data_IF_542177426341
#
_entry.id   IF_542177426341
#
_cell.length_a   1.000
_cell.length_b   1.000
_cell.length_c   1.000
_cell.angle_alpha   90.00
_cell.angle_beta   90.00
_cell.angle_gamma   90.00
#
_symmetry.space_group_name_H-M   'P 1'
#
loop_
_entity.id
_entity.type
_entity.pdbx_description
1 polymer ?
#
# COMPACT_ATOMS: atom_id res chain seq x y z
N UNK A 1 -19.47 -7.24 -3.47
CA UNK A 1 -20.22 -6.43 -5.07
C UNK A 1 -20.99 -5.86 -5.03
N UNK A 2 -22.13 -6.32 -4.88
CA UNK A 2 -23.63 -5.80 -5.78
C UNK A 2 -23.79 -4.57 -4.17
N UNK A 3 -23.64 -4.61 -3.10
CA UNK A 3 -23.81 -4.08 -2.44
C UNK A 3 -23.64 -2.52 -2.59
N UNK A 4 -22.20 -2.26 -2.52
CA UNK A 4 -21.78 -1.09 -3.06
C UNK A 4 -22.38 -0.59 -4.35
N UNK A 5 -22.30 -1.39 -5.63
CA UNK A 5 -23.25 -0.71 -6.54
C UNK A 5 -24.78 -0.27 -6.40
N UNK A 6 -25.35 -1.06 -5.48
CA UNK A 6 -26.72 -0.56 -5.26
C UNK A 6 -26.97 0.81 -3.95
N UNK A 7 -25.55 0.99 -3.20
CA UNK A 7 -25.57 2.33 -2.11
C UNK A 7 -25.29 3.91 -3.30
N UNK A 8 -24.36 3.68 -4.15
CA UNK A 8 -23.99 4.01 -5.50
C UNK A 8 -25.18 4.59 -5.88
N UNK A 9 -25.71 3.19 -6.50
CA UNK A 9 -27.13 3.82 -7.17
C UNK A 9 -28.23 4.27 -6.72
N UNK A 10 -28.96 3.78 -5.59
CA UNK A 10 -29.64 4.37 -4.49
C UNK A 10 -29.27 6.19 -4.01
N UNK A 11 -28.14 6.45 -4.11
CA UNK A 11 -27.11 8.01 -3.79
C UNK A 11 -28.06 8.76 -4.78
N UNK A 12 -27.57 8.25 -6.32
CA UNK A 12 -27.42 9.07 -7.08
C UNK A 12 -28.93 9.20 -7.81
N UNK A 13 -29.99 8.26 -7.33
CA UNK A 13 -31.25 8.08 -7.51
C UNK A 13 -31.66 9.23 -6.73
N UNK A 14 -31.14 9.13 -5.30
CA UNK A 14 -31.42 10.87 -4.47
C UNK A 14 -31.11 11.71 -4.50
N UNK A 15 -29.97 12.09 -5.34
CA UNK A 15 -29.12 13.19 -6.14
C UNK A 15 -30.26 14.04 -7.44
N UNK A 16 -30.87 12.53 -7.88
CA UNK A 16 -31.45 13.11 -9.30
C UNK A 16 -32.90 13.15 -8.42
N UNK A 17 -33.93 12.83 -7.38
CA UNK A 17 -34.57 13.15 -7.38
C UNK A 17 -34.36 14.78 -6.88
N UNK A 18 -33.66 15.42 -5.84
CA UNK A 18 -33.35 16.44 -5.70
C UNK A 18 -33.34 17.55 -6.73
N UNK A 19 -33.07 17.09 -8.09
CA UNK A 19 -32.47 18.08 -9.35
C UNK A 19 -33.78 17.65 -9.69
N UNK A 20 -34.74 16.52 -10.40
CA UNK A 20 -35.17 16.33 -11.02
C UNK A 20 -37.37 17.20 -10.82
N UNK A 21 -37.15 16.86 -9.52
CA UNK A 21 -38.36 16.67 -8.94
C UNK A 21 -38.87 18.46 -8.74
N UNK A 22 -38.22 19.45 -8.22
CA UNK A 22 -38.77 20.78 -8.46
C UNK A 22 -39.06 21.28 -9.76
N UNK A 23 -37.76 20.69 -10.76
CA UNK A 23 -37.73 21.29 -11.86
C UNK A 23 -39.40 20.28 -12.80
N UNK A 24 -39.80 19.81 -12.52
CA UNK A 24 -40.49 18.73 -12.97
C UNK A 24 -41.91 19.35 -12.59
N UNK A 25 -41.89 19.84 -10.89
CA UNK A 25 -43.06 20.96 -10.69
C UNK A 25 -43.06 22.33 -10.63
N UNK A 26 -42.17 22.87 -11.66
CA UNK A 26 -42.66 24.28 -12.58
C UNK A 26 -42.92 24.53 -14.13
N UNK A 27 -44.35 24.69 -14.05
CA UNK A 27 -44.82 25.74 -13.80
C UNK A 27 -46.36 25.56 -14.17
N UNK A 28 -47.11 25.48 -13.11
CA UNK A 28 -48.79 25.32 -13.69
C UNK A 28 -49.28 26.82 -13.46
N UNK A 29 -49.16 28.07 -14.94
CA UNK A 29 -50.08 28.87 -15.12
C UNK A 29 -50.26 29.81 -13.66
N UNK A 30 -49.56 30.14 -13.22
CA UNK A 30 -49.86 31.43 -12.15
C UNK A 30 -50.31 32.89 -12.76
N UNK A 31 -49.46 33.07 -14.25
CA UNK A 31 -49.65 34.57 -14.01
C UNK A 31 -51.29 34.25 -14.98
N UNK A 32 -52.13 33.16 -15.52
CA UNK A 32 -53.12 33.33 -16.42
C UNK A 32 -54.14 33.45 -15.25
N UNK A 33 -54.11 32.76 -14.02
CA UNK A 33 -54.78 33.19 -12.70
C UNK A 33 -54.76 34.58 -12.43
N UNK A 34 -54.06 34.81 -12.31
CA UNK A 34 -53.66 36.63 -11.60
C UNK A 34 -53.76 37.41 -12.65
N UNK A 35 -53.62 37.35 -13.84
CA UNK A 35 -54.42 38.44 -14.51
C UNK A 35 -56.12 37.75 -15.11
N UNK A 36 -56.69 36.91 -14.86
CA UNK A 36 -57.94 36.89 -14.82
C UNK A 36 -58.62 38.03 -13.72
N UNK A 37 -58.08 37.65 -12.43
CA UNK A 37 -58.33 38.23 -10.94
C UNK A 37 -58.77 39.56 -11.44
N UNK A 38 -57.17 39.94 -11.77
CA UNK A 38 -57.44 41.60 -11.82
C UNK A 38 -58.25 42.29 -12.41
N UNK A 39 -58.59 41.25 -13.98
CA UNK A 39 -59.28 42.24 -14.77
C UNK A 39 -60.56 42.05 -14.18
N UNK A 40 -61.12 40.79 -13.83
CA UNK A 40 -62.81 40.66 -13.35
C UNK A 40 -62.96 41.87 -12.10
N UNK A 41 -61.67 42.24 -11.58
CA UNK A 41 -61.94 43.23 -9.85
C UNK A 41 -62.50 44.52 -11.24
N UNK A 42 -61.87 45.12 -12.01
CA UNK A 42 -61.72 46.38 -12.49
C UNK A 42 -62.87 46.58 -12.56
N UNK A 43 -63.50 45.45 -13.77
CA UNK A 43 -65.32 45.41 -14.28
C UNK A 43 -66.18 45.50 -12.92
N UNK A 44 -65.80 44.97 -12.02
CA UNK A 44 -66.50 44.89 -10.75
C UNK A 44 -66.82 46.67 -9.82
N UNK A 45 -65.64 46.86 -10.00
CA UNK A 45 -65.55 47.98 -9.56
C UNK A 45 -66.19 49.34 -10.32
N UNK A 46 -66.27 49.10 -11.79
CA UNK A 46 -67.04 50.10 -13.07
C UNK A 46 -68.10 49.64 -12.60
N UNK A 47 -68.66 48.24 -12.34
CA UNK A 47 -70.17 47.97 -12.04
C UNK A 47 -70.66 49.10 -10.63
N UNK A 48 -69.52 49.23 -9.85
CA UNK A 48 -70.07 49.98 -8.64
C UNK A 48 -70.26 51.22 -8.28
N UNK A 49 -69.56 52.00 -9.49
CA UNK A 49 -69.03 53.34 -9.55
C UNK A 49 -70.62 53.41 -10.63
N UNK A 50 -71.48 52.84 -11.33
CA UNK A 50 -72.32 53.10 -12.42
C UNK A 50 -73.48 53.25 -11.72
N UNK A 51 -73.46 52.33 -10.39
CA UNK A 51 -74.67 52.11 -9.42
C UNK A 51 -74.63 53.49 -8.87
N UNK A 52 -73.60 53.97 -8.31
CA UNK A 52 -73.19 55.09 -7.53
C UNK A 52 -73.85 56.41 -8.59
N UNK A 53 -73.34 56.61 -9.15
CA UNK A 53 -73.45 57.81 -9.94
C UNK A 53 -74.78 57.89 -10.38
N UNK A 54 -75.72 57.14 -10.28
CA UNK A 54 -76.89 56.76 -10.25
C UNK A 54 -77.46 57.28 -9.49
N UNK A 55 -77.50 56.81 -8.31
CA UNK A 55 -77.84 56.84 -7.05
C UNK A 55 -77.84 58.48 -7.00
N UNK A 56 -76.81 59.04 -7.30
CA UNK A 56 -76.46 60.56 -6.88
C UNK A 56 -76.87 61.38 -7.67
N UNK A 57 -77.74 61.08 -8.78
CA UNK A 57 -78.28 61.76 -9.67
C UNK A 57 -77.91 61.93 -10.96
N UNK A 58 -76.40 61.76 -10.94
CA UNK A 58 -75.20 62.02 -11.91
C UNK A 58 -76.00 61.21 -13.45
N UNK A 59 -76.40 60.27 -13.34
CA UNK A 59 -76.87 59.30 -14.38
C UNK A 59 -77.91 59.02 -14.43
N UNK A 60 -78.52 59.38 -15.69
CA UNK A 60 -80.21 58.71 -16.01
C UNK A 60 -80.59 57.65 -16.00
N UNK A 61 -81.65 56.87 -15.77
CA UNK A 61 -82.15 55.60 -15.71
C UNK A 61 -81.81 54.60 -17.37
N UNK A 62 -82.00 55.66 -18.58
CA UNK A 62 -81.28 55.34 -19.69
C UNK A 62 -80.34 54.87 -19.94
N UNK A 63 -79.08 56.23 -19.47
CA UNK A 63 -77.37 56.15 -19.51
C UNK A 63 -77.19 54.52 -18.75
N UNK A 64 -77.76 54.65 -17.46
CA UNK A 64 -77.33 53.78 -16.40
C UNK A 64 -77.10 51.93 -17.18
N UNK A 65 -79.03 51.92 -18.02
CA UNK A 65 -78.79 50.24 -18.59
C UNK A 65 -78.14 50.21 -19.89
N UNK A 66 -77.14 51.90 -20.75
CA UNK A 66 -76.85 51.26 -21.45
C UNK A 66 -75.68 51.01 -21.09
N UNK A 67 -74.92 51.37 -20.14
CA UNK A 67 -73.68 51.09 -19.36
C UNK A 67 -73.23 49.82 -19.05
N UNK A 68 -74.53 49.48 -18.31
CA UNK A 68 -74.73 47.86 -17.76
C UNK A 68 -74.48 46.79 -19.40
N UNK A 69 -75.16 47.38 -19.96
CA UNK A 69 -75.07 46.14 -21.48
C UNK A 69 -73.54 46.07 -22.34
N UNK A 70 -73.08 47.36 -22.29
CA UNK A 70 -71.96 47.39 -22.48
C UNK A 70 -70.56 47.05 -21.44
N UNK A 71 -70.78 46.90 -20.46
CA UNK A 71 -69.70 46.40 -19.38
C UNK A 71 -70.15 44.62 -19.35
N UNK A 72 -71.36 44.33 -19.83
CA UNK A 72 -71.65 42.48 -19.88
C UNK A 72 -71.03 42.12 -21.07
N UNK A 73 -71.22 43.05 -22.20
CA UNK A 73 -70.85 42.75 -23.78
C UNK A 73 -68.99 42.61 -23.13
N UNK A 74 -68.42 43.80 -22.61
CA UNK A 74 -67.07 43.28 -22.82
C UNK A 74 -66.55 41.95 -21.89
N UNK A 75 -67.43 41.97 -20.98
CA UNK A 75 -67.22 40.65 -19.75
C UNK A 75 -67.45 39.18 -20.52
N UNK A 76 -68.52 39.22 -21.43
CA UNK A 76 -68.37 38.04 -22.24
C UNK A 76 -67.24 38.33 -23.54
N UNK A 77 -66.52 39.00 -23.75
CA UNK A 77 -65.72 39.25 -24.99
C UNK A 77 -64.32 39.09 -24.20
N UNK A 78 -64.24 39.13 -23.04
CA UNK A 78 -62.59 38.97 -22.12
C UNK A 78 -62.83 37.57 -21.96
N UNK A 79 -63.69 36.98 -21.50
CA UNK A 79 -64.30 35.64 -21.08
C UNK A 79 -63.62 34.59 -22.23
N UNK A 80 -64.21 34.96 -23.25
CA UNK A 80 -64.08 34.07 -24.37
C UNK A 80 -62.41 34.46 -25.46
N UNK A 81 -61.69 35.99 -24.96
CA UNK A 81 -60.38 35.81 -25.05
C UNK A 81 -59.36 35.09 -24.02
N UNK A 82 -59.70 34.76 -22.98
CA UNK A 82 -59.36 34.26 -21.75
C UNK A 82 -59.36 32.39 -21.90
N UNK A 83 -60.44 32.11 -22.59
CA UNK A 83 -60.50 30.83 -23.10
C UNK A 83 -59.37 29.85 -24.25
N UNK A 84 -59.07 31.02 -24.74
CA UNK A 84 -57.75 30.77 -25.77
C UNK A 84 -56.04 31.19 -25.61
N UNK A 85 -56.22 30.30 -24.33
CA UNK A 85 -54.76 30.06 -23.97
C UNK A 85 -53.57 29.39 -24.86
N UNK A 86 -52.96 30.30 -25.31
CA UNK A 86 -51.95 29.70 -26.27
C UNK A 86 -51.25 28.84 -25.32
N UNK A 87 -51.66 27.27 -25.54
CA UNK A 87 -50.63 25.92 -25.35
C UNK A 87 -48.84 26.49 -25.92
N UNK A 88 -47.85 27.07 -25.07
CA UNK A 88 -46.83 26.97 -25.01
C UNK A 88 -46.24 25.34 -24.95
N UNK A 89 -46.38 24.54 -25.99
CA UNK A 89 -45.61 23.43 -26.61
C UNK A 89 -44.55 22.71 -26.14
N UNK A 90 -43.58 23.46 -25.35
CA UNK A 90 -42.34 23.05 -24.97
C UNK A 90 -42.25 23.85 -23.52
N UNK A 91 -42.07 23.16 -22.06
CA UNK A 91 -41.39 23.75 -21.38
C UNK A 91 -39.91 23.17 -20.69
N UNK A 92 -39.52 24.30 -20.73
CA UNK A 92 -37.75 23.43 -21.23
C UNK A 92 -37.21 23.63 -19.98
N UNK A 93 -37.81 23.89 -18.61
CA UNK A 93 -37.50 23.27 -17.58
C UNK A 93 -37.69 21.72 -17.74
N UNK A 94 -38.52 21.08 -18.21
CA UNK A 94 -38.92 19.66 -18.83
C UNK A 94 -37.86 18.83 -19.21
N UNK A 95 -37.42 19.47 -20.40
CA UNK A 95 -36.43 19.28 -21.14
C UNK A 95 -34.93 18.98 -20.80
N UNK A 96 -34.88 20.17 -19.98
CA UNK A 96 -33.77 20.68 -18.89
C UNK A 96 -33.57 19.21 -17.79
N UNK A 97 -34.48 19.01 -17.15
CA UNK A 97 -34.82 18.05 -16.09
C UNK A 97 -34.29 16.67 -17.15
N UNK A 98 -34.72 16.32 -18.43
CA UNK A 98 -34.60 14.91 -18.76
C UNK A 98 -32.98 14.96 -19.57
N UNK A 99 -32.58 16.34 -19.27
CA UNK A 99 -30.92 15.74 -20.00
C UNK A 99 -30.33 16.25 -18.38
N UNK A 100 -30.52 16.53 -17.64
CA UNK A 100 -30.14 16.25 -16.54
C UNK A 100 -29.84 15.14 -15.75
N UNK A 101 -31.34 14.01 -15.91
CA UNK A 101 -31.46 12.93 -15.57
C UNK A 101 -30.62 11.36 -16.33
N UNK A 102 -29.84 12.09 -17.54
CA UNK A 102 -29.53 11.05 -18.44
C UNK A 102 -27.94 11.33 -18.40
N UNK A 103 -27.74 12.42 -18.50
CA UNK A 103 -26.36 13.28 -18.65
C UNK A 103 -25.60 12.78 -17.14
N UNK A 104 -26.09 13.02 -16.16
CA UNK A 104 -25.26 13.08 -14.84
C UNK A 104 -25.24 11.65 -14.69
N UNK A 105 -25.78 10.62 -14.78
CA UNK A 105 -25.33 8.63 -14.60
C UNK A 105 -23.77 8.74 -15.70
N UNK A 106 -24.44 8.91 -17.25
CA UNK A 106 -23.28 9.40 -18.16
C UNK A 106 -22.24 9.98 -17.88
N UNK A 107 -22.17 10.81 -17.67
CA UNK A 107 -20.45 11.16 -16.57
C UNK A 107 -20.07 10.84 -15.43
N UNK A 108 -21.10 10.51 -14.48
CA UNK A 108 -20.65 10.18 -13.35
C UNK A 108 -19.79 9.05 -13.30
N UNK A 109 -20.40 7.61 -14.25
CA UNK A 109 -19.76 6.55 -14.46
C UNK A 109 -18.83 6.29 -15.06
N UNK A 110 -18.50 7.04 -15.74
CA UNK A 110 -16.95 7.03 -16.65
C UNK A 110 -15.97 7.68 -15.85
N UNK A 111 -16.58 8.43 -15.41
CA UNK A 111 -15.94 9.56 -14.22
C UNK A 111 -14.92 8.73 -13.16
N UNK A 112 -15.43 7.97 -12.56
CA UNK A 112 -15.34 7.05 -11.40
C UNK A 112 -14.41 6.06 -11.88
N UNK A 113 -15.13 5.33 -13.22
CA UNK A 113 -14.08 4.14 -13.92
C UNK A 113 -12.82 4.59 -14.33
N UNK A 114 -12.59 6.14 -14.36
CA UNK A 114 -11.14 6.65 -14.98
C UNK A 114 -10.37 7.22 -13.51
N UNK A 115 -10.91 7.66 -12.39
CA UNK A 115 -10.22 8.28 -11.78
C UNK A 115 -10.23 7.29 -10.22
N UNK A 116 -11.56 6.67 -10.24
CA UNK A 116 -11.72 5.98 -8.81
C UNK A 116 -10.87 4.68 -8.98
N UNK A 117 -10.61 3.75 -7.85
CA UNK A 117 -10.21 2.78 -7.91
C UNK A 117 -11.23 1.51 -7.54
N UNK A 118 -12.07 0.74 -8.51
CA UNK A 118 -12.68 0.20 -8.94
C UNK A 118 -11.66 -1.19 -7.98
N UNK A 119 -10.35 -1.34 -8.34
CA UNK A 119 -10.08 -2.77 -8.32
C UNK A 119 -9.55 -2.84 -6.91
N UNK A 120 -9.75 -1.99 -5.71
CA UNK A 120 -9.45 -1.94 -4.60
C UNK A 120 -10.26 -3.08 -3.56
N UNK A 121 -11.52 -2.77 -4.47
CA UNK A 121 -12.84 -3.77 -3.66
C UNK A 121 -12.47 -5.18 -3.76
N UNK A 122 -12.08 -5.23 -5.06
CA UNK A 122 -11.68 -6.72 -5.56
C UNK A 122 -10.56 -7.48 -4.79
N UNK A 123 -9.70 -6.44 -4.40
CA UNK A 123 -8.60 -6.91 -3.64
C UNK A 123 -8.89 -7.18 -2.04
N UNK A 124 -10.10 -6.34 -1.80
CA UNK A 124 -10.53 -6.68 -0.41
C UNK A 124 -11.23 -7.50 -0.40
N UNK A 125 -11.52 -8.11 -1.36
CA UNK A 125 -12.59 -9.65 -1.19
C UNK A 125 -11.88 -11.23 -1.83
N UNK A 126 -10.56 -10.64 -2.00
CA UNK A 126 -9.40 -11.67 -2.38
C UNK A 126 -8.81 -12.15 -1.01
N UNK A 127 -7.95 -10.95 -0.28
CA UNK A 127 -7.74 -10.92 1.25
C UNK A 127 -8.97 -11.77 1.81
N UNK A 128 -10.19 -11.60 1.72
CA UNK A 128 -11.07 -12.06 2.58
C UNK A 128 -11.52 -13.71 2.61
N UNK A 129 -10.94 -14.26 1.30
CA UNK A 129 -10.63 -15.38 0.99
C UNK A 129 -10.00 -15.89 2.28
N UNK A 130 -8.92 -15.54 2.17
CA UNK A 130 -7.84 -16.11 3.03
C UNK A 130 -7.82 -16.09 4.66
N UNK A 131 -7.24 -16.97 5.07
CA UNK A 131 -7.03 -16.89 6.46
C UNK A 131 -6.20 -15.60 7.58
N UNK A 132 -6.19 -15.69 8.18
CA UNK A 132 -4.88 -14.69 8.80
C UNK A 132 -3.17 -14.85 8.18
N UNK A 133 -3.08 -15.56 7.97
CA UNK A 133 -1.57 -16.35 7.02
C UNK A 133 -1.70 -15.86 5.82
N UNK A 134 -2.86 -15.33 5.17
CA UNK A 134 -2.85 -14.77 3.87
C UNK A 134 -3.05 -15.87 2.44
N UNK A 135 -3.44 -17.64 3.30
CA UNK A 135 -3.67 -18.82 2.63
C UNK A 135 -5.37 -19.42 2.86
N UNK A 136 -5.66 -19.69 1.58
CA UNK A 136 -6.47 -20.03 1.51
C UNK A 136 -6.66 -21.97 1.95
N UNK A 137 -7.17 -22.47 2.66
CA UNK A 137 -6.72 -23.95 2.81
C UNK A 137 -8.15 -24.71 2.66
N UNK A 138 -9.24 -24.30 2.26
CA UNK A 138 -10.53 -24.59 2.31
C UNK A 138 -10.46 -24.83 0.66
N UNK A 139 -10.68 -26.20 -0.06
CA UNK A 139 -10.92 -26.86 -1.06
C UNK A 139 -12.03 -25.94 -2.31
N UNK A 140 -13.29 -25.75 -1.18
CA UNK A 140 -14.58 -25.09 -1.52
C UNK A 140 -14.13 -23.45 -1.86
N UNK A 141 -13.03 -22.75 -0.94
CA UNK A 141 -12.57 -21.75 -0.97
C UNK A 141 -11.61 -21.14 -2.52
N UNK A 142 -10.73 -22.42 -2.38
CA UNK A 142 -10.18 -22.09 -3.42
C UNK A 142 -10.54 -22.51 -5.43
N UNK A 143 -11.51 -23.33 -5.08
CA UNK A 143 -12.03 -23.34 -6.51
C UNK A 143 -13.05 -21.80 -6.57
N UNK A 144 -13.33 -21.40 -5.50
CA UNK A 144 -13.72 -19.92 -6.10
C UNK A 144 -13.04 -18.81 -6.29
N UNK A 145 -11.90 -18.49 -5.29
CA UNK A 145 -10.57 -17.99 -6.07
C UNK A 145 -10.09 -18.14 -6.97
N UNK A 146 -10.45 -19.45 -7.89
CA UNK A 146 -10.07 -19.79 -8.92
C UNK A 146 -10.80 -19.27 -10.35
N UNK A 147 -12.26 -19.42 -9.78
CA UNK A 147 -12.94 -18.94 -10.61
C UNK A 147 -13.17 -17.80 -10.98
N UNK A 148 -12.79 -17.35 -9.73
CA UNK A 148 -12.33 -15.43 -9.41
C UNK A 148 -11.71 -14.65 -10.39
N UNK A 149 -10.25 -15.94 -10.44
CA UNK A 149 -9.07 -15.31 -11.13
C UNK A 149 -9.13 -15.39 -12.86
N UNK A 150 -9.99 -16.01 -12.70
CA UNK A 150 -10.51 -16.47 -14.45
C UNK A 150 -11.06 -15.48 -14.98
N UNK A 151 -11.99 -15.02 -14.18
CA UNK A 151 -12.58 -13.42 -14.47
C UNK A 151 -12.12 -11.99 -14.44
N UNK A 152 -10.89 -12.50 -13.59
CA UNK A 152 -9.74 -11.27 -13.05
C UNK A 152 -8.47 -11.31 -13.80
N UNK A 153 -7.58 -11.70 -15.01
CA UNK A 153 -6.72 -12.78 -15.29
C UNK A 153 -5.49 -11.78 -14.64
N UNK A 154 -5.43 -10.28 -14.86
CA UNK A 154 -4.12 -9.44 -14.69
C UNK A 154 -4.13 -9.34 -12.91
N UNK A 155 -4.78 -10.27 -12.31
CA UNK A 155 -4.67 -9.36 -10.87
C UNK A 155 -3.47 -10.21 -10.23
N UNK A 156 -2.36 -9.83 -10.12
CA UNK A 156 -1.45 -10.24 -9.23
C UNK A 156 -1.24 -10.60 -8.06
N UNK A 157 -2.08 -10.18 -7.25
CA UNK A 157 -2.52 -11.03 -5.82
C UNK A 157 -3.13 -11.41 -5.27
N UNK A 158 -4.35 -11.75 -6.23
CA UNK A 158 -4.98 -13.04 -6.15
C UNK A 158 -4.38 -14.13 -6.94
N UNK A 159 -3.52 -14.15 -8.09
CA UNK A 159 -2.72 -15.46 -8.17
C UNK A 159 -1.25 -16.02 -7.48
N UNK A 160 -0.84 -14.60 -7.07
CA UNK A 160 -0.18 -15.02 -5.79
C UNK A 160 -0.49 -16.31 -4.49
N UNK A 161 -1.48 -15.34 -4.16
CA UNK A 161 -2.76 -16.02 -3.03
C UNK A 161 -2.68 -17.56 -3.68
N UNK A 162 -3.54 -17.54 -4.89
CA UNK A 162 -3.75 -19.19 -5.39
C UNK A 162 -2.23 -20.03 -5.05
N UNK A 163 -1.51 -19.38 -6.00
CA UNK A 163 0.26 -19.90 -5.85
C UNK A 163 0.70 -20.29 -4.78
N UNK A 164 0.45 -19.28 -3.73
CA UNK A 164 1.38 -19.93 -1.68
C UNK A 164 0.36 -21.01 -1.84
N UNK A 165 -1.52 -21.00 -1.72
CA UNK A 165 -1.93 -21.62 -1.27
C UNK A 165 -1.79 -23.14 -1.96
N UNK A 166 -1.55 -23.15 -3.21
CA UNK A 166 -1.35 -24.54 -3.52
C UNK A 166 -0.04 -25.21 -3.09
N UNK A 167 0.67 -24.14 -3.12
CA UNK A 167 2.23 -24.53 -2.16
C UNK A 167 2.05 -25.14 -1.10
N UNK A 168 1.16 -24.54 -0.27
CA UNK A 168 0.97 -25.27 1.21
C UNK A 168 -0.38 -26.44 1.39
N UNK A 169 -0.36 -26.51 0.32
CA UNK A 169 -1.10 -27.78 0.68
C UNK A 169 -0.53 -28.82 -1.05
N UNK A 170 0.49 -28.48 -1.19
CA UNK A 170 1.42 -29.31 -1.68
C UNK A 170 0.93 -29.89 -2.77
N UNK A 171 -0.06 -28.89 -3.52
CA UNK A 171 -0.65 -29.23 -5.19
C UNK A 171 0.34 -28.51 -6.08
N UNK A 172 1.77 -28.90 -5.99
CA UNK A 172 2.83 -28.31 -7.06
C UNK A 172 2.63 -28.38 -8.19
N UNK A 173 1.71 -29.14 -8.60
CA UNK A 173 1.24 -28.65 -10.72
C UNK A 173 0.64 -27.36 -10.65
N UNK A 174 -0.70 -27.10 -9.49
CA UNK A 174 -1.49 -25.98 -9.42
C UNK A 174 -0.49 -24.90 -9.03
N UNK A 175 0.02 -24.77 -8.41
CA UNK A 175 0.74 -23.62 -7.54
C UNK A 175 2.15 -23.58 -8.83
N UNK A 176 2.89 -24.22 -9.29
CA UNK A 176 3.69 -24.02 -10.84
C UNK A 176 2.88 -22.91 -11.98
N UNK A 177 1.23 -23.48 -12.30
CA UNK A 177 0.20 -22.91 -13.23
C UNK A 177 0.40 -21.24 -12.33
N UNK A 178 -0.28 -21.01 -11.16
CA UNK A 178 -0.30 -19.98 -10.68
C UNK A 178 0.70 -19.00 -10.64
N UNK A 179 1.81 -20.05 -10.55
CA UNK A 179 3.47 -19.01 -10.46
C UNK A 179 4.10 -18.26 -11.90
N UNK A 180 3.41 -19.60 -13.25
CA UNK A 180 3.88 -18.61 -14.47
C UNK A 180 2.71 -17.76 -14.70
N UNK A 181 1.29 -17.70 -14.26
CA UNK A 181 0.96 -16.85 -15.04
C UNK A 181 1.58 -15.54 -14.05
N UNK A 182 1.89 -15.65 -12.73
CA UNK A 182 2.15 -14.28 -11.92
C UNK A 182 3.17 -13.91 -12.51
N UNK A 183 4.36 -14.28 -13.06
CA UNK A 183 5.52 -14.14 -13.04
C UNK A 183 5.21 -13.47 -14.78
N UNK A 184 4.39 -13.77 -15.49
CA UNK A 184 4.43 -12.73 -16.85
C UNK A 184 3.58 -11.77 -16.21
N UNK A 185 2.88 -11.36 -15.51
CA UNK A 185 1.95 -10.12 -15.17
C UNK A 185 3.28 -9.17 -14.41
N UNK A 186 4.44 -9.72 -13.43
CA UNK A 186 5.00 -9.20 -12.64
C UNK A 186 6.58 -9.64 -12.99
N UNK A 187 6.85 -9.51 -13.86
CA UNK A 187 8.42 -10.10 -14.31
C UNK A 187 9.31 -9.40 -13.94
N UNK A 188 9.36 -8.61 -12.89
CA UNK A 188 10.36 -7.49 -12.33
C UNK A 188 10.82 -8.03 -11.08
N UNK A 189 10.28 -8.69 -10.14
CA UNK A 189 10.44 -9.40 -9.11
C UNK A 189 10.85 -10.15 -8.54
N UNK A 190 12.25 -9.98 -8.54
CA UNK A 190 12.88 -11.55 -7.75
C UNK A 190 12.75 -12.57 -6.95
N UNK A 191 11.51 -12.01 -5.87
CA UNK A 191 10.94 -13.16 -4.93
C UNK A 191 10.10 -14.06 -5.34
N UNK A 192 9.54 -13.83 -6.39
CA UNK A 192 8.29 -14.64 -7.61
C UNK A 192 9.20 -15.39 -8.43
N UNK A 193 10.25 -15.34 -8.72
CA UNK A 193 11.29 -16.20 -9.24
C UNK A 193 11.35 -17.45 -8.61
N UNK A 194 12.46 -16.77 -7.50
CA UNK A 194 12.41 -17.94 -6.54
C UNK A 194 11.34 -18.66 -6.28
N UNK A 195 9.93 -18.48 -5.77
CA UNK A 195 9.24 -19.04 -5.20
C UNK A 195 8.53 -20.16 -6.57
N UNK A 196 8.75 -19.63 -7.16
CA UNK A 196 8.28 -20.34 -8.84
C UNK A 196 9.62 -21.60 -9.00
N UNK A 197 10.46 -21.17 -8.80
CA UNK A 197 11.76 -22.05 -8.47
C UNK A 197 11.41 -23.20 -7.57
N UNK A 198 11.06 -22.84 -6.45
CA UNK A 198 10.91 -23.54 -5.49
C UNK A 198 9.72 -24.40 -5.67
N UNK A 199 8.55 -23.92 -6.21
CA UNK A 199 7.12 -24.73 -6.73
C UNK A 199 7.76 -25.80 -7.82
N UNK A 200 8.62 -25.27 -8.60
CA UNK A 200 8.80 -25.66 -9.79
C UNK A 200 9.71 -27.50 -9.55
N UNK A 201 10.75 -27.45 -8.61
CA UNK A 201 11.25 -27.94 -7.55
C UNK A 201 10.62 -29.23 -7.21
N UNK A 202 10.29 -28.50 -6.30
CA UNK A 202 8.89 -29.71 -5.33
C UNK A 202 7.81 -30.33 -6.35
N UNK A 203 7.66 -29.86 -7.67
CA UNK A 203 6.60 -30.69 -8.67
C UNK A 203 7.81 -31.90 -9.12
N UNK A 204 8.95 -31.21 -9.06
CA UNK A 204 9.86 -32.15 -9.91
C UNK A 204 11.04 -33.41 -8.76
N UNK A 205 9.78 -34.17 -7.95
CA UNK A 205 10.38 -34.80 -6.86
C UNK A 205 11.61 -34.04 -6.36
N UNK A 206 11.30 -32.50 -5.96
CA UNK A 206 12.45 -31.66 -4.97
C UNK A 206 14.06 -31.38 -5.65
N UNK A 207 14.02 -31.71 -7.08
CA UNK A 207 15.18 -31.83 -7.92
C UNK A 207 14.98 -30.30 -8.23
N UNK A 208 16.47 -29.55 -8.33
CA UNK A 208 16.59 -28.16 -8.19
C UNK A 208 17.45 -27.98 -9.87
N UNK A 209 17.46 -29.31 -10.44
CA UNK A 209 17.94 -29.38 -11.90
C UNK A 209 16.81 -29.18 -12.90
N UNK A 210 17.60 -28.45 -14.32
CA UNK A 210 16.64 -28.17 -15.27
C UNK A 210 15.86 -26.58 -14.84
N UNK A 211 14.56 -26.45 -15.47
CA UNK A 211 13.83 -25.19 -15.04
C UNK A 211 13.89 -24.57 -14.01
N UNK A 212 14.15 -25.20 -12.89
CA UNK A 212 14.36 -24.24 -11.31
C UNK A 212 15.21 -23.05 -11.57
N UNK A 213 16.82 -24.37 -11.75
CA UNK A 213 17.73 -23.36 -11.74
C UNK A 213 17.79 -21.78 -12.37
N UNK A 214 17.25 -22.32 -13.63
CA UNK A 214 16.44 -20.67 -14.70
C UNK A 214 16.07 -19.64 -14.02
N UNK A 215 14.62 -20.01 -13.18
CA UNK A 215 14.22 -19.15 -12.70
C UNK A 215 15.10 -18.86 -11.47
N UNK A 216 16.18 -19.39 -10.79
CA UNK A 216 17.07 -18.90 -9.62
C UNK A 216 17.69 -17.96 -10.24
N UNK A 217 18.25 -18.12 -11.63
CA UNK A 217 19.25 -17.18 -12.11
C UNK A 217 18.46 -15.93 -12.70
N UNK A 218 17.15 -16.27 -12.59
CA UNK A 218 17.01 -14.78 -13.18
C UNK A 218 16.23 -14.42 -12.25
N UNK A 219 15.82 -14.74 -10.55
CA UNK A 219 15.74 -14.13 -9.67
C UNK A 219 17.26 -13.24 -9.12
N UNK A 220 18.26 -14.11 -8.86
CA UNK A 220 19.39 -13.37 -8.73
C UNK A 220 20.05 -12.46 -9.96
N UNK A 221 19.30 -12.32 -11.28
CA UNK A 221 19.59 -11.29 -11.84
C UNK A 221 18.35 -9.75 -11.64
N UNK A 222 17.68 -10.45 -11.21
CA UNK A 222 16.72 -9.00 -11.06
C UNK A 222 17.06 -8.61 -8.95
N UNK A 223 17.46 -9.29 -7.86
CA UNK A 223 18.04 -8.90 -7.13
C UNK A 223 19.58 -10.04 -6.51
N UNK A 224 20.51 -9.73 -6.92
CA UNK A 224 21.53 -10.40 -6.38
C UNK A 224 21.41 -11.12 -5.01
N UNK A 225 21.32 -10.20 -3.82
CA UNK A 225 20.95 -10.29 -2.60
C UNK A 225 19.85 -11.19 -2.01
N UNK A 226 18.56 -11.62 -3.15
CA UNK A 226 17.54 -12.22 -2.50
C UNK A 226 17.56 -13.55 -2.11
N UNK A 227 17.83 -14.10 -0.66
CA UNK A 227 18.16 -14.87 0.16
C UNK A 227 17.23 -16.14 0.14
N UNK A 228 16.14 -16.25 -0.50
CA UNK A 228 15.50 -17.35 -0.91
C UNK A 228 16.10 -18.20 -2.35
N UNK A 229 16.40 -17.28 -3.15
CA UNK A 229 17.01 -17.30 -4.15
C UNK A 229 18.89 -17.46 -3.85
N UNK A 230 19.35 -17.13 -3.29
CA UNK A 230 20.62 -17.20 -3.22
C UNK A 230 20.88 -19.24 -1.85
N UNK A 231 19.97 -18.83 -1.33
CA UNK A 231 19.98 -20.36 -0.47
C UNK A 231 19.66 -21.68 -1.76
N UNK A 232 18.34 -21.70 -2.38
CA UNK A 232 18.27 -22.48 -3.40
C UNK A 232 19.22 -22.66 -4.62
N UNK A 233 19.87 -21.88 -4.76
CA UNK A 233 20.73 -21.40 -5.86
C UNK A 233 22.42 -22.39 -5.63
N UNK A 234 22.23 -22.29 -3.75
CA UNK A 234 23.57 -22.73 -3.15
C UNK A 234 23.18 -24.69 -3.49
N UNK A 235 22.11 -24.93 -2.87
CA UNK A 235 21.47 -26.00 -2.87
C UNK A 235 21.75 -27.09 -4.53
N UNK A 236 21.11 -26.21 -5.64
CA UNK A 236 21.02 -26.79 -6.65
C UNK A 236 22.51 -27.44 -7.42
N UNK A 237 23.08 -25.95 -7.28
CA UNK A 237 24.80 -26.21 -7.61
C UNK A 237 25.64 -27.33 -6.77
N UNK A 238 24.87 -27.85 -5.23
CA UNK A 238 25.61 -28.98 -4.52
C UNK A 238 24.95 -30.26 -5.05
N UNK A 239 23.41 -30.30 -5.87
CA UNK A 239 23.29 -31.10 -6.56
C UNK A 239 23.75 -31.65 -7.65
N UNK A 240 24.33 -30.71 -8.45
CA UNK A 240 25.13 -30.88 -9.65
C UNK A 240 26.71 -30.74 -9.70
N UNK A 241 27.22 -31.22 -8.39
CA UNK A 241 28.41 -31.09 -8.01
C UNK A 241 29.71 -30.24 -8.50
N UNK A 242 28.98 -28.61 -8.44
CA UNK A 242 29.30 -27.28 -8.16
C UNK A 242 29.63 -26.73 -6.95
N UNK A 243 30.44 -27.57 -6.58
CA UNK A 243 30.56 -26.89 -5.09
C UNK A 243 31.32 -25.54 -4.56
N UNK A 244 32.24 -25.04 -5.49
CA UNK A 244 32.13 -23.70 -5.87
C UNK A 244 31.26 -22.49 -6.08
N UNK A 245 30.41 -22.55 -6.86
CA UNK A 245 29.20 -21.85 -6.85
C UNK A 245 28.34 -22.07 -5.53
N UNK A 246 28.21 -23.35 -4.86
CA UNK A 246 27.83 -23.42 -3.87
C UNK A 246 28.07 -22.76 -2.34
N UNK A 247 29.26 -22.77 -2.02
CA UNK A 247 30.45 -21.94 -1.56
C UNK A 247 30.11 -20.66 -1.45
N UNK A 248 29.97 -19.78 -3.07
CA UNK A 248 29.74 -18.50 -3.37
C UNK A 248 28.09 -18.01 -2.73
N UNK A 249 27.36 -18.73 -3.31
CA UNK A 249 25.46 -18.45 -3.04
C UNK A 249 25.74 -18.54 -1.43
N UNK A 250 26.12 -19.85 -0.81
CA UNK A 250 25.40 -19.57 0.63
C UNK A 250 26.21 -18.81 2.26
N UNK A 251 27.64 -18.48 1.06
CA UNK A 251 28.50 -17.66 2.09
C UNK A 251 27.72 -16.24 1.62
N UNK A 252 27.71 -15.65 0.62
CA UNK A 252 26.77 -14.26 0.40
C UNK A 252 25.34 -14.26 1.15
N UNK A 253 25.07 -15.89 1.10
CA UNK A 253 23.48 -15.78 2.11
C UNK A 253 23.89 -15.52 3.22
N UNK A 254 24.89 -15.85 4.12
CA UNK A 254 24.74 -16.04 5.53
C UNK A 254 25.45 -14.39 5.65
N UNK A 255 26.00 -13.89 4.70
CA UNK A 255 26.74 -12.58 5.38
C UNK A 255 25.38 -11.65 5.06
N UNK A 256 24.02 -11.44 4.40
CA UNK A 256 23.13 -11.19 4.78
C UNK A 256 21.80 -11.36 5.82
N UNK A 257 22.39 -12.79 6.28
CA UNK A 257 21.17 -12.98 7.79
C UNK A 257 21.90 -12.36 8.85
N UNK A 258 20.83 -12.39 9.86
CA UNK A 258 20.56 -11.69 11.52
C UNK A 258 22.01 -13.60 11.79
N UNK A 259 22.76 -13.29 13.20
CA UNK A 259 23.26 -13.92 13.52
C UNK A 259 22.49 -15.22 14.43
N UNK A 260 21.17 -14.86 14.62
CA UNK A 260 20.14 -15.57 15.36
C UNK A 260 19.50 -16.17 14.45
N UNK A 261 19.59 -15.92 12.84
CA UNK A 261 18.13 -16.55 12.09
C UNK A 261 18.40 -18.01 12.43
N UNK A 262 17.12 -18.84 12.18
CA UNK A 262 16.77 -19.81 11.99
C UNK A 262 17.29 -20.88 11.13
N UNK A 263 18.13 -21.84 11.54
CA UNK A 263 18.81 -23.10 10.51
C UNK A 263 20.17 -22.02 10.02
N UNK A 264 20.57 -21.16 10.63
CA UNK A 264 21.78 -20.79 10.01
C UNK A 264 22.72 -21.95 10.44
N UNK A 265 22.94 -22.19 11.03
CA UNK A 265 24.02 -23.67 11.35
C UNK A 265 23.88 -24.85 10.32
N UNK A 266 22.85 -24.68 9.44
CA UNK A 266 22.49 -25.88 8.51
C UNK A 266 23.34 -25.26 7.12
N UNK A 267 23.41 -23.63 6.90
CA UNK A 267 23.97 -23.42 5.96
C UNK A 267 25.24 -23.18 6.34
N UNK A 268 26.11 -23.53 7.22
CA UNK A 268 27.66 -23.42 8.03
C UNK A 268 27.71 -25.16 7.51
N UNK A 269 27.19 -26.12 8.40
CA UNK A 269 27.33 -27.09 7.75
C UNK A 269 27.33 -27.45 6.64
N UNK A 270 26.56 -26.85 5.60
CA UNK A 270 27.03 -26.69 3.93
C UNK A 270 27.65 -26.65 3.21
N UNK A 271 27.99 -25.52 3.66
CA UNK A 271 29.28 -24.90 3.16
C UNK A 271 30.24 -25.56 3.52
N UNK A 272 30.75 -26.26 4.94
CA UNK A 272 31.87 -26.69 5.06
C UNK A 272 31.62 -27.99 4.13
N UNK A 273 30.34 -28.50 4.18
CA UNK A 273 30.68 -30.13 3.33
C UNK A 273 30.61 -29.63 1.88
N UNK A 274 30.38 -28.84 1.05
CA UNK A 274 31.03 -28.32 -0.28
C UNK A 274 32.02 -27.90 -0.05
N UNK A 275 32.79 -27.24 0.78
CA UNK A 275 34.42 -27.34 0.75
C UNK A 275 35.18 -27.90 0.86
N UNK A 276 34.69 -29.24 1.63
CA UNK A 276 35.28 -30.22 1.86
C UNK A 276 35.13 -30.90 0.06
N UNK A 277 34.07 -31.22 -0.55
CA UNK A 277 33.95 -31.67 -1.51
C UNK A 277 34.55 -31.78 -2.34
N UNK A 278 34.71 -29.95 -2.73
CA UNK A 278 35.73 -29.10 -3.73
C UNK A 278 37.18 -29.54 -3.64
N UNK A 279 37.53 -29.25 -2.01
CA UNK A 279 38.93 -29.82 -1.88
C UNK A 279 39.34 -31.05 -2.06
N UNK A 280 38.28 -32.03 -2.24
CA UNK A 280 38.93 -33.38 -3.21
C UNK A 280 38.99 -33.22 -4.64
N UNK A 281 38.12 -32.01 -5.30
CA UNK A 281 38.33 -32.07 -6.73
C UNK A 281 40.01 -31.95 -6.87
N UNK A 282 40.35 -32.70 -8.39
CA UNK A 282 41.53 -31.92 -8.94
C UNK A 282 41.87 -30.37 -8.92
N UNK A 283 43.01 -30.10 -8.12
CA UNK A 283 42.53 -28.26 -8.30
C UNK A 283 41.83 -27.49 -7.19
N UNK A 284 40.96 -28.16 -6.51
CA UNK A 284 39.78 -27.70 -5.64
C UNK A 284 40.49 -26.80 -4.24
N UNK A 285 41.65 -27.25 -3.95
CA UNK A 285 42.35 -26.79 -2.98
C UNK A 285 42.60 -25.43 -3.43
N UNK A 286 43.16 -24.90 -4.49
CA UNK A 286 43.60 -23.56 -5.08
C UNK A 286 42.36 -22.97 -5.39
N UNK A 287 41.34 -23.46 -5.46
CA UNK A 287 40.04 -22.77 -6.10
C UNK A 287 39.42 -22.47 -4.65
N UNK A 288 39.35 -23.52 -3.61
CA UNK A 288 38.74 -22.64 -2.78
C UNK A 288 39.62 -21.81 -1.89
N UNK A 289 40.84 -21.48 -1.94
CA UNK A 289 41.50 -20.53 -1.62
C UNK A 289 41.35 -19.11 -2.43
N UNK A 290 41.18 -19.27 -3.91
CA UNK A 290 40.44 -18.28 -4.40
C UNK A 290 39.26 -17.71 -3.99
N UNK A 291 38.58 -18.72 -3.71
CA UNK A 291 37.03 -17.97 -3.54
C UNK A 291 37.25 -17.65 -2.02
N UNK A 292 37.46 -18.12 -0.88
CA UNK A 292 37.65 -17.51 0.48
C UNK A 292 38.43 -16.12 0.49
N UNK A 293 39.35 -16.20 -0.57
CA UNK A 293 40.44 -14.70 -0.52
C UNK A 293 39.33 -13.86 -1.43
N UNK A 294 38.03 -14.26 -2.44
CA UNK A 294 37.36 -12.92 -3.81
C UNK A 294 36.01 -13.05 -2.22
N UNK A 295 35.49 -13.78 -1.45
CA UNK A 295 34.68 -13.68 -0.14
C UNK A 295 35.53 -12.54 0.46
N UNK A 296 36.70 -12.55 1.37
CA UNK A 296 37.36 -11.77 2.33
C UNK A 296 37.45 -10.46 1.78
N UNK A 297 37.89 -9.93 0.21
CA UNK A 297 37.95 -8.90 -0.12
C UNK A 297 36.71 -7.98 -0.60
N UNK A 298 35.64 -8.83 -1.02
CA UNK A 298 34.12 -8.18 -0.96
C UNK A 298 33.78 -7.76 0.13
N UNK A 299 34.07 -8.75 1.11
CA UNK A 299 33.75 -8.04 2.77
C UNK A 299 33.99 -7.02 3.06
N UNK A 300 35.60 -7.32 2.78
CA UNK A 300 36.35 -5.87 3.09
C UNK A 300 36.04 -4.32 2.20
N UNK A 301 35.49 -4.41 1.16
CA UNK A 301 35.10 -3.43 0.28
C UNK A 301 34.23 -3.53 1.17
N UNK A 302 33.06 -3.76 1.40
CA UNK A 302 31.60 -3.55 1.84
C UNK A 302 31.75 -3.05 3.24
N UNK A 303 32.43 -3.60 4.01
CA UNK A 303 33.01 -2.82 5.42
C UNK A 303 33.23 -1.43 5.13
N UNK A 304 33.50 -1.02 3.98
CA UNK A 304 34.77 0.07 4.04
C UNK A 304 35.44 1.09 5.65
N UNK A 305 36.88 0.23 5.46
CA UNK A 305 37.62 0.67 6.55
C UNK A 305 38.03 1.94 6.42
N UNK A 306 38.14 2.75 5.79
CA UNK A 306 38.83 4.23 5.95
C UNK A 306 37.24 4.94 6.81
N UNK A 307 35.77 4.24 6.52
CA UNK A 307 34.67 5.00 7.56
C UNK A 307 34.92 4.43 8.57
N UNK A 308 35.00 3.35 8.90
CA UNK A 308 35.10 2.79 9.97
C UNK A 308 35.24 3.74 11.54
N UNK A 309 34.69 2.94 12.69
CA UNK A 309 34.60 3.98 13.94
C UNK A 309 35.04 2.93 14.86
N UNK A 310 35.76 3.25 15.60
CA UNK A 310 37.12 2.42 16.35
C UNK A 310 37.02 2.60 17.57
N UNK A 311 37.25 2.39 18.46
CA UNK A 311 37.45 2.32 20.20
C UNK A 311 37.55 1.09 21.33
N UNK A 312 37.64 1.87 22.59
CA UNK A 312 37.01 1.24 23.55
C UNK A 312 36.08 1.61 24.41
N UNK A 313 35.04 0.56 25.25
CA UNK A 313 34.15 0.41 26.27
C UNK A 313 34.44 0.27 27.15
N UNK A 314 34.04 0.92 28.58
CA UNK A 314 34.23 0.30 29.57
C UNK A 314 33.29 0.76 30.67
N UNK A 315 32.89 0.05 31.28
CA UNK A 315 32.30 0.21 32.46
C UNK A 315 32.67 1.17 33.72
N UNK A 316 31.88 2.06 34.05
CA UNK A 316 32.12 3.29 35.50
C UNK A 316 32.07 2.49 36.41
N UNK A 317 33.14 2.24 37.36
CA UNK A 317 33.23 0.93 38.85
C UNK A 317 31.41 2.04 39.30
N UNK A 318 31.05 2.74 39.38
CA UNK A 318 30.09 3.37 40.44
C UNK A 318 29.15 2.20 39.70
N UNK A 319 28.75 2.17 38.41
CA UNK A 319 27.31 1.36 38.21
C UNK A 319 27.96 -0.39 38.21
N UNK A 320 28.96 -1.09 38.53
CA UNK A 320 29.48 -2.44 38.27
C UNK A 320 28.18 -3.14 39.19
N UNK A 321 27.61 -2.59 40.59
CA UNK A 321 26.63 -3.48 41.14
C UNK A 321 25.45 -3.35 40.28
N UNK A 322 25.03 -2.47 38.97
CA UNK A 322 24.16 -2.66 38.44
C UNK A 322 23.75 -3.15 37.36
N UNK A 323 24.42 -4.05 37.44
CA UNK A 323 24.83 -5.20 35.83
C UNK A 323 25.25 -6.57 36.26
N UNK A 324 24.85 -7.40 35.65
CA UNK A 324 25.03 -9.30 35.70
C UNK A 324 25.87 -9.03 34.15
N UNK A 325 27.05 -10.17 34.75
CA UNK A 325 28.24 -10.57 33.26
C UNK A 325 27.57 -10.60 32.41
N UNK A 326 26.33 -11.51 32.14
CA UNK A 326 25.78 -12.27 31.13
C UNK A 326 24.52 -10.80 30.48
N UNK A 327 24.83 -9.81 31.02
CA UNK A 327 23.60 -8.67 30.41
C UNK A 327 24.25 -7.92 29.19
N UNK A 328 23.30 -7.66 28.00
CA UNK A 328 24.17 -7.55 27.04
C UNK A 328 24.77 -6.11 26.82
N UNK A 329 25.73 -5.81 25.96
CA UNK A 329 26.20 -4.88 25.69
C UNK A 329 26.16 -4.31 24.25
N UNK A 330 25.26 -3.37 23.97
CA UNK A 330 25.19 -3.04 22.54
C UNK A 330 26.33 -1.62 22.60
N UNK A 331 27.26 -1.74 21.39
CA UNK A 331 27.81 -0.48 20.82
C UNK A 331 26.76 -0.10 19.79
N UNK A 332 26.44 0.82 19.50
CA UNK A 332 25.75 0.96 18.37
C UNK A 332 26.26 2.90 17.95
N UNK A 333 25.91 2.88 16.51
CA UNK A 333 26.02 4.66 15.79
C UNK A 333 24.88 4.79 15.54
N UNK A 334 24.27 6.25 15.78
CA UNK A 334 23.46 6.67 14.88
C UNK A 334 23.70 8.06 14.54
N UNK A 335 22.94 8.16 12.95
CA UNK A 335 22.49 10.04 12.69
C UNK A 335 23.09 10.65 13.65
N UNK A 336 23.28 12.04 13.74
CA UNK A 336 23.84 13.09 14.54
C UNK A 336 22.30 14.04 14.59
N UNK A 337 22.13 14.10 13.07
CA UNK A 337 20.65 14.78 12.92
C UNK A 337 20.28 13.67 11.68
N UNK A 338 18.93 13.07 12.33
CA UNK A 338 18.08 12.04 11.40
C UNK A 338 17.30 11.05 11.93
N UNK A 339 17.23 10.12 11.40
CA UNK A 339 16.51 8.82 11.95
C UNK A 339 17.00 8.45 13.42
N UNK A 340 15.93 8.22 14.51
CA UNK A 340 16.81 7.57 15.60
C UNK A 340 16.77 5.91 15.62
N UNK A 341 16.98 5.32 14.10
CA UNK A 341 17.19 3.81 14.37
C UNK A 341 19.10 4.17 13.78
N UNK A 342 19.31 2.77 14.66
CA UNK A 342 20.84 2.91 14.64
C UNK A 342 21.50 2.09 13.31
N UNK A 343 22.74 3.03 12.61
CA UNK A 343 23.24 2.92 11.73
C UNK A 343 24.22 1.59 11.17
N UNK A 344 24.69 1.31 12.32
CA UNK A 344 25.50 0.21 13.04
C UNK A 344 25.28 -0.40 14.23
N UNK A 345 25.50 -1.36 14.52
CA UNK A 345 25.14 -2.07 15.59
C UNK A 345 26.31 -3.33 15.95
N UNK A 346 26.51 -3.27 17.05
CA UNK A 346 27.63 -4.53 17.42
C UNK A 346 27.20 -5.00 19.10
N UNK A 347 27.23 -6.23 19.16
CA UNK A 347 26.80 -6.86 20.38
C UNK A 347 27.70 -7.95 20.92
N UNK A 348 27.85 -7.58 22.16
CA UNK A 348 28.67 -8.23 23.69
C UNK A 348 27.99 -8.64 25.01
N UNK A 349 28.99 -8.89 26.02
CA UNK A 349 28.33 -9.29 26.91
C UNK A 349 29.42 -8.28 27.87
N UNK A 350 28.40 -8.12 29.14
CA UNK A 350 29.06 -7.37 30.14
C UNK A 350 30.64 -7.64 30.81
N UNK A 351 30.35 -9.26 30.64
CA UNK A 351 31.60 -9.82 31.04
C UNK A 351 32.81 -9.36 29.97
N UNK A 352 32.40 -8.98 29.24
CA UNK A 352 33.61 -8.72 27.85
C UNK A 352 33.79 -7.47 28.31
N UNK A 353 34.06 -6.75 29.08
CA UNK A 353 34.41 -5.05 29.33
C UNK A 353 35.29 -5.27 30.53
N UNK A 354 36.20 -4.44 29.89
CA UNK A 354 36.75 -3.42 29.17
C UNK A 354 37.05 -4.54 27.58
N UNK A 355 36.28 -3.26 26.20
CA UNK A 355 36.13 -4.00 24.91
C UNK A 355 36.41 -2.99 23.98
N UNK A 356 37.43 -3.79 22.94
CA UNK A 356 37.72 -2.69 21.92
C UNK A 356 36.38 -2.96 20.89
N UNK A 357 36.19 -1.98 20.53
CA UNK A 357 35.14 -1.84 19.30
C UNK A 357 35.19 -1.57 17.84
N UNK A 358 34.72 -1.68 16.76
CA UNK A 358 34.55 -1.11 15.11
C UNK A 358 33.06 -1.39 15.18
N UNK A 359 32.63 -0.33 14.36
CA UNK A 359 31.60 -0.08 13.58
C UNK A 359 31.75 0.16 11.96
N UNK A 360 31.35 -0.25 11.07
CA UNK A 360 31.31 -0.02 9.46
C UNK A 360 30.02 -0.11 9.35
N UNK A 361 30.27 -0.14 7.40
CA UNK A 361 29.42 0.02 6.96
C UNK A 361 28.76 -1.58 6.60
N UNK A 362 29.60 -2.60 6.74
CA UNK A 362 28.79 -3.99 6.65
C UNK A 362 28.16 -4.67 7.93
N UNK A 363 28.03 -3.69 8.89
CA UNK A 363 26.89 -3.87 10.11
C UNK A 363 25.51 -3.12 9.91
N UNK A 364 25.21 -2.37 8.34
CA UNK A 364 24.15 -1.66 8.45
C UNK A 364 23.10 -2.79 8.26
N UNK A 365 22.30 -2.37 8.78
CA UNK A 365 20.65 -3.43 8.58
C UNK A 365 19.95 -2.80 7.14
N UNK A 366 20.02 -1.71 6.94
CA UNK A 366 19.66 -1.08 5.46
C UNK A 366 20.95 -0.87 4.73
N UNK A 367 20.63 -1.17 3.06
CA UNK A 367 21.43 -0.65 2.32
C UNK A 367 21.98 0.35 2.43
N UNK A 368 21.06 1.11 2.39
CA UNK A 368 20.71 2.83 2.15
C UNK A 368 21.03 3.64 3.45
N UNK A 369 21.76 2.98 4.88
CA UNK A 369 21.49 3.43 5.86
C UNK A 369 22.74 3.30 6.58
N UNK A 370 23.67 3.45 5.75
CA UNK A 370 25.21 3.15 5.99
C UNK A 370 25.95 4.22 6.88
N UNK A 371 27.21 3.91 7.61
CA UNK A 371 27.55 4.70 8.66
C UNK A 371 28.33 5.78 7.31
N UNK A 372 28.81 5.56 6.37
CA UNK A 372 29.67 6.22 5.90
C UNK A 372 28.77 7.70 4.73
N UNK A 373 27.73 7.55 4.99
CA UNK A 373 26.53 8.19 3.86
C UNK A 373 25.77 9.26 4.97
N UNK A 374 26.75 9.63 6.07
CA UNK A 374 26.25 10.48 7.94
C UNK A 374 27.37 11.38 7.43
N UNK A 375 27.44 12.65 7.26
CA UNK A 375 28.34 13.65 7.79
C UNK A 375 28.74 13.52 9.12
N UNK A 376 27.91 12.96 9.73
CA UNK A 376 27.97 13.09 11.75
C UNK A 376 27.10 12.23 12.20
N UNK A 377 28.03 11.51 13.33
CA UNK A 377 27.41 10.17 14.00
C UNK A 377 27.48 10.41 15.35
N UNK A 378 26.64 9.85 16.27
CA UNK A 378 26.80 9.60 17.06
C UNK A 378 26.85 8.08 17.97
N UNK A 379 28.11 7.85 18.90
CA UNK A 379 27.86 6.37 19.37
C UNK A 379 27.32 6.07 20.38
N UNK A 380 27.09 5.56 20.92
CA UNK A 380 26.22 5.11 22.24
C UNK A 380 26.70 3.51 22.52
N UNK A 381 27.31 3.59 23.62
CA UNK A 381 27.27 2.12 24.70
C UNK A 381 26.48 1.88 25.39
N UNK A 382 25.73 1.15 25.24
CA UNK A 382 24.42 0.74 26.00
C UNK A 382 24.21 -0.75 26.98
N UNK A 383 24.24 -0.72 28.02
CA UNK A 383 23.54 -2.15 28.91
C UNK A 383 22.33 -2.54 28.99
N UNK A 384 21.63 -3.37 27.77
CA UNK A 384 20.28 -3.20 28.02
C UNK A 384 20.50 -4.42 28.47
N UNK A 385 18.80 -4.64 29.75
CA UNK A 385 18.25 -5.75 30.41
C UNK A 385 17.45 -6.39 29.45
N UNK A 386 16.78 -5.95 28.67
CA UNK A 386 16.01 -6.59 27.64
C UNK A 386 16.27 -7.24 26.69
N UNK A 387 17.64 -6.87 26.23
CA UNK A 387 18.13 -7.27 24.94
C UNK A 387 17.96 -6.75 23.75
N UNK A 388 17.60 -5.39 23.95
CA UNK A 388 16.78 -4.68 22.54
C UNK A 388 17.88 -3.24 22.89
N UNK A 389 18.65 -3.12 21.40
CA UNK A 389 19.23 -1.82 21.55
C UNK A 389 18.72 -0.76 21.54
N UNK A 390 17.71 -0.80 21.57
CA UNK A 390 16.70 0.65 21.72
C UNK A 390 16.49 1.09 23.55
N UNK A 391 16.94 2.24 23.75
CA UNK A 391 17.08 2.98 25.12
C UNK A 391 15.69 2.25 25.82
N UNK A 392 15.63 1.64 27.10
CA UNK A 392 14.63 1.29 28.06
C UNK A 392 15.31 1.74 29.14
N UNK A 393 13.91 2.48 30.14
CA UNK A 393 14.18 3.15 31.81
C UNK A 393 15.23 1.61 32.56
N UNK A 394 16.01 2.39 33.02
CA UNK A 394 17.16 1.36 34.10
C UNK A 394 18.14 0.53 33.27
N UNK A 395 18.09 0.76 31.45
CA UNK A 395 19.28 0.87 30.78
C UNK A 395 20.51 1.46 31.29
N UNK A 396 21.39 0.99 31.30
CA UNK A 396 22.97 1.92 31.28
C UNK A 396 23.44 2.19 30.19
N UNK A 397 23.68 3.58 29.99
CA UNK A 397 24.97 4.14 28.47
C UNK A 397 26.44 5.25 28.95
N UNK A 398 26.86 4.98 27.93
CA UNK A 398 27.52 6.11 27.59
C UNK A 398 27.67 6.75 26.20
N UNK A 399 27.83 7.59 25.75
CA UNK A 399 27.37 8.24 24.69
C UNK A 399 28.39 9.10 24.09
N UNK A 400 29.10 9.24 22.97
CA UNK A 400 30.15 10.39 22.62
C UNK A 400 28.99 11.49 22.28
N UNK A 401 30.02 12.82 22.40
CA UNK A 401 29.86 13.84 21.09
C UNK A 401 28.98 13.30 19.66
N UNK A 402 28.88 14.37 18.87
CA UNK A 402 28.99 14.25 17.74
C UNK A 402 30.35 14.12 17.17
N UNK A 403 30.90 13.04 15.79
CA UNK A 403 31.65 12.64 15.44
C UNK A 403 31.66 12.37 14.13
N UNK A 404 32.65 12.43 13.29
CA UNK A 404 33.01 12.14 12.32
C UNK A 404 32.80 10.42 11.85
N UNK A 405 32.28 10.01 10.96
CA UNK A 405 32.60 8.75 10.52
C UNK A 405 34.34 8.34 10.03
N UNK A 406 34.96 7.46 10.53
CA UNK A 406 36.42 7.24 10.16
C UNK A 406 37.05 7.68 11.27
N UNK A 407 36.36 8.26 12.68
CA UNK A 407 37.26 8.06 13.66
C UNK A 407 37.86 6.97 14.35
N UNK A 408 39.22 7.15 15.39
CA UNK A 408 39.51 6.17 15.56
C UNK A 408 39.82 6.51 16.91
N UNK A 409 40.05 5.30 18.10
CA UNK A 409 40.91 5.52 19.27
C UNK A 409 39.28 5.99 20.33
N UNK A 410 38.35 5.57 19.68
CA UNK A 410 37.17 6.74 20.76
C UNK A 410 37.43 5.79 22.32
N UNK A 411 37.25 6.59 23.54
CA UNK A 411 37.00 6.17 24.72
C UNK A 411 35.67 6.18 25.33
N UNK A 412 35.27 5.04 25.15
CA UNK A 412 33.25 5.44 26.05
C UNK A 412 33.12 4.52 27.41
N UNK A 413 32.30 5.86 28.49
CA UNK A 413 33.00 4.91 29.62
C UNK A 413 31.22 4.71 29.72
N UNK A 414 30.49 3.83 29.98
CA UNK A 414 28.88 3.96 30.78
C UNK A 414 28.96 4.42 31.75
N UNK A 415 28.45 5.13 32.03
CA UNK A 415 28.42 5.73 33.26
C UNK A 415 27.18 6.76 33.40
N UNK A 416 25.59 6.74 33.14
CA UNK A 416 24.53 7.10 32.50
C UNK A 416 23.59 6.27 32.78
N UNK A 417 22.52 6.13 34.27
CA UNK A 417 21.16 5.17 33.63
C UNK A 417 20.56 5.90 32.83
N UNK A 418 19.26 5.46 32.05
CA UNK A 418 18.68 5.78 30.91
C UNK A 418 17.39 5.61 31.99
N UNK A 419 16.69 7.16 32.15
CA UNK A 419 15.50 7.38 32.43
C UNK A 419 14.15 6.74 31.81
#
# INVERSE_FOLDING_TARGET
MTLFWIVCAVLLIVALLFVVLPLWRATANNNDVLRDAANLEILRDQSAELETDLRNGLLTQEAFEQGKRELQARLLEEVKTTGQSVKLTHNPAKVLAVVLAVLLPLLAVPLYLTIGNPKAMLQQEVLATADGFGIVRSEAALQELEKKMERMPENPDGWLLLARSYAELQRFPDAVRAYQKLVQLVPNEAQLWADYADATAMNNNQSLKGEPTKFLDKALALDGNNTAALALSGSAAMERGDYAAAITHWQKLVDLLPQDYPNVQMIHDGIKQAKEFLAMQKGGKQMLAQIDAAHAAEKAAAANPAMAISGKVALSPALTGKVAPTDTVFVLARAANGPKMPLAVFRKQVKDLPLAFTLDDSMAMQPQLKLSGFSEVVVVARVSKSGTPMAQPGDLQGTTASIKPGTKGLNIVIDTVVQ
#
